data_IF_168959078026
#
_entry.id   IF_168959078026
#
_cell.length_a   1.000
_cell.length_b   1.000
_cell.length_c   1.000
_cell.angle_alpha   90.00
_cell.angle_beta   90.00
_cell.angle_gamma   90.00
#
_symmetry.space_group_name_H-M   'P 1'
#
loop_
_entity.id
_entity.type
_entity.pdbx_description
1 polymer ?
#
# COMPACT_ATOMS: atom_id res chain seq x y z
N UNK A 1 38.33 35.73 4.25
CA UNK A 1 37.51 34.72 4.12
C UNK A 1 37.63 33.82 5.21
N UNK A 2 37.14 33.17 6.16
CA UNK A 2 37.68 32.84 7.49
C UNK A 2 37.47 31.23 7.19
N UNK A 3 38.69 30.36 7.71
CA UNK A 3 38.62 28.63 7.44
C UNK A 3 36.70 28.57 8.32
N UNK A 4 36.75 28.88 8.91
CA UNK A 4 35.18 28.60 9.79
C UNK A 4 34.04 28.78 8.92
N UNK A 5 33.73 29.92 7.98
CA UNK A 5 32.82 29.98 7.52
C UNK A 5 33.34 29.11 5.96
N UNK A 6 33.79 28.71 5.20
CA UNK A 6 34.03 27.47 4.62
C UNK A 6 33.88 26.39 4.96
N UNK A 7 33.98 26.16 6.56
CA UNK A 7 33.71 24.13 6.48
C UNK A 7 32.50 24.65 6.72
N UNK A 8 31.77 25.86 7.46
CA UNK A 8 30.42 25.42 7.54
C UNK A 8 29.41 25.47 5.97
N UNK A 9 29.73 26.22 5.34
CA UNK A 9 29.10 25.91 4.03
C UNK A 9 29.27 24.70 2.99
N UNK A 10 30.34 24.01 3.79
CA UNK A 10 30.56 22.54 2.93
C UNK A 10 29.79 22.13 3.61
N UNK A 11 29.75 21.52 4.93
CA UNK A 11 28.69 21.00 5.40
C UNK A 11 27.60 20.89 5.34
N UNK A 12 26.90 22.15 5.28
CA UNK A 12 25.60 22.38 4.26
C UNK A 12 25.57 21.90 3.10
N UNK A 13 26.46 22.16 2.24
CA UNK A 13 26.09 21.50 0.86
C UNK A 13 25.85 20.28 0.72
N UNK A 14 27.38 19.57 1.59
CA UNK A 14 26.90 18.13 2.00
C UNK A 14 25.53 17.38 2.91
N UNK A 15 25.09 18.18 3.27
CA UNK A 15 23.44 18.15 4.15
C UNK A 15 22.92 17.77 2.99
N UNK A 16 22.46 18.91 2.44
CA UNK A 16 21.73 19.04 1.07
C UNK A 16 22.00 18.04 0.03
N UNK A 17 22.83 17.39 -0.42
CA UNK A 17 23.38 16.49 -1.62
C UNK A 17 22.45 14.58 -0.92
N UNK A 18 22.39 14.99 0.48
CA UNK A 18 21.85 13.61 0.98
C UNK A 18 20.67 13.74 0.72
N UNK A 19 19.94 14.64 0.64
CA UNK A 19 18.41 15.17 0.46
C UNK A 19 17.88 14.84 -1.11
N UNK A 20 18.65 14.68 -1.65
CA UNK A 20 18.63 14.24 -3.31
C UNK A 20 18.28 12.99 -3.40
N UNK A 21 17.42 12.36 -3.48
CA UNK A 21 16.81 10.81 -3.74
C UNK A 21 17.62 10.75 -5.19
N UNK A 22 18.41 9.86 -5.53
CA UNK A 22 18.28 9.61 -7.26
C UNK A 22 17.73 9.16 -7.78
N UNK A 23 16.86 9.33 -9.14
CA UNK A 23 16.16 9.18 -10.28
C UNK A 23 16.20 7.05 -9.71
N UNK A 24 16.94 6.67 -10.20
CA UNK A 24 16.92 5.28 -9.53
C UNK A 24 16.08 4.69 -8.32
N UNK A 25 16.35 5.32 -7.36
CA UNK A 25 16.30 5.15 -5.99
C UNK A 25 14.03 5.44 -5.80
N UNK A 26 13.89 6.56 -6.68
CA UNK A 26 12.75 6.76 -7.26
C UNK A 26 12.06 5.67 -7.87
N UNK A 27 12.79 5.36 -9.00
CA UNK A 27 12.10 4.39 -9.83
C UNK A 27 11.80 2.94 -8.85
N UNK A 28 12.54 2.42 -8.13
CA UNK A 28 12.93 1.62 -7.21
C UNK A 28 11.42 1.62 -6.53
N UNK A 29 11.23 2.69 -5.84
CA UNK A 29 10.13 2.73 -4.69
C UNK A 29 8.76 2.80 -5.67
N UNK A 30 8.43 3.51 -6.59
CA UNK A 30 7.46 3.40 -7.31
C UNK A 30 7.32 1.78 -7.69
N UNK A 31 8.55 1.28 -8.35
CA UNK A 31 8.22 0.03 -8.50
C UNK A 31 7.33 -0.90 -7.13
N UNK A 32 8.32 -0.86 -6.18
CA UNK A 32 7.80 -1.60 -5.26
C UNK A 32 6.61 -0.97 -4.27
N UNK A 33 6.10 0.18 -4.57
CA UNK A 33 4.60 0.77 -4.48
C UNK A 33 3.87 -0.50 -5.44
N UNK A 34 3.81 -0.45 -6.67
CA UNK A 34 2.91 -1.03 -7.71
C UNK A 34 3.12 -2.45 -7.24
N UNK A 35 4.15 -2.94 -6.82
CA UNK A 35 3.96 -4.58 -6.66
C UNK A 35 2.99 -4.73 -5.35
N UNK A 36 3.86 -3.92 -4.10
CA UNK A 36 3.13 -3.89 -2.94
C UNK A 36 1.22 -3.55 -3.30
N UNK A 37 0.66 -2.78 -4.29
CA UNK A 37 -0.50 -2.76 -4.91
C UNK A 37 -0.95 -4.12 -5.56
N UNK A 38 -0.29 -4.47 -6.19
CA UNK A 38 -1.05 -5.54 -6.93
C UNK A 38 -0.96 -7.26 -6.19
N UNK A 39 -0.02 -6.91 -5.01
CA UNK A 39 -0.24 -8.06 -4.34
C UNK A 39 -1.54 -7.78 -3.11
N UNK A 40 -1.89 -6.42 -2.95
CA UNK A 40 -2.64 -6.60 -1.85
C UNK A 40 -3.86 -7.11 -2.87
N UNK A 41 -4.53 -6.18 -3.95
CA UNK A 41 -5.40 -6.57 -4.47
C UNK A 41 -5.25 -8.38 -4.74
N UNK A 42 -4.27 -9.00 -5.37
CA UNK A 42 -4.70 -10.48 -5.34
C UNK A 42 -4.67 -11.26 -4.26
N UNK A 43 -3.99 -10.65 -2.89
CA UNK A 43 -4.19 -10.90 -1.45
C UNK A 43 -6.22 -10.88 -1.20
N UNK A 44 -6.64 -10.14 -1.60
CA UNK A 44 -7.75 -9.51 -1.28
C UNK A 44 -8.68 -10.61 -2.32
N UNK A 45 -8.40 -10.43 -3.53
CA UNK A 45 -9.22 -11.81 -4.06
C UNK A 45 -9.34 -13.58 -4.02
N UNK A 46 -7.76 -13.51 -3.03
CA UNK A 46 -7.75 -14.95 -2.61
C UNK A 46 -8.81 -15.14 -1.68
N UNK A 47 -9.22 -14.32 -0.72
CA UNK A 47 -10.40 -14.57 -0.02
C UNK A 47 -11.78 -14.94 -0.27
N UNK A 48 -11.77 -14.88 -1.58
CA UNK A 48 -12.51 -14.84 -2.03
C UNK A 48 -12.93 -15.79 -3.17
N UNK A 49 -11.82 -16.07 -4.46
CA UNK A 49 -11.87 -17.24 -5.04
C UNK A 49 -10.48 -17.21 -5.27
N UNK A 50 -9.92 -18.57 -4.92
CA UNK A 50 -8.31 -18.68 -5.50
C UNK A 50 -8.10 -18.65 -6.44
N UNK A 51 -8.74 -19.49 -7.70
CA UNK A 51 -8.46 -19.29 -9.06
C UNK A 51 -8.18 -18.09 -9.64
N UNK A 52 -9.38 -17.20 -9.59
CA UNK A 52 -9.59 -15.75 -9.59
C UNK A 52 -8.56 -14.65 -9.19
N UNK A 53 -7.27 -14.76 -8.27
CA UNK A 53 -6.33 -14.80 -7.81
C UNK A 53 -5.00 -15.12 -8.41
N UNK A 54 -4.99 -16.58 -8.67
CA UNK A 54 -4.28 -16.68 -9.41
C UNK A 54 -4.11 -16.06 -10.81
N UNK A 55 -5.36 -16.08 -11.20
CA UNK A 55 -5.26 -15.15 -12.86
C UNK A 55 -5.00 -13.67 -12.58
N UNK A 56 -5.27 -13.31 -10.93
CA UNK A 56 -4.54 -11.60 -11.26
C UNK A 56 -3.58 -12.04 -11.26
N UNK A 57 -2.64 -12.74 -10.35
CA UNK A 57 -1.14 -13.15 -10.23
C UNK A 57 -0.57 -12.66 -11.29
N UNK A 58 -1.24 -13.61 -12.12
CA UNK A 58 -0.62 -14.15 -13.54
C UNK A 58 -0.73 -13.04 -14.77
N UNK A 59 -1.79 -12.10 -14.65
CA UNK A 59 -2.07 -10.95 -15.24
C UNK A 59 -0.93 -10.04 -15.15
N UNK A 60 -0.56 -9.90 -13.73
CA UNK A 60 0.45 -8.88 -13.17
C UNK A 60 1.81 -9.46 -13.54
N UNK A 61 2.15 -10.70 -13.54
CA UNK A 61 3.53 -11.45 -14.06
C UNK A 61 3.41 -10.57 -15.61
N UNK A 62 2.92 -10.47 -16.23
CA UNK A 62 3.39 -10.02 -17.17
C UNK A 62 4.00 -11.11 -18.58
N UNK A 63 3.84 -12.12 -17.91
CA UNK A 63 4.53 -13.23 -18.92
C UNK A 63 4.28 -13.13 -20.31
N UNK A 64 5.02 -13.38 -21.06
CA UNK A 64 4.93 -13.45 -23.12
C UNK A 64 4.30 -14.30 -23.11
N UNK A 65 3.23 -13.85 -23.79
CA UNK A 65 1.99 -15.09 -24.40
C UNK A 65 2.03 -15.61 -25.71
N UNK A 66 1.68 -16.20 -26.43
CA UNK A 66 1.53 -16.30 -28.02
C UNK A 66 0.00 -15.42 -28.11
N UNK A 67 -0.65 -15.07 -28.83
CA UNK A 67 -1.40 -15.06 -29.52
C UNK A 67 -3.40 -15.64 -29.28
N UNK A 68 -2.61 -16.77 -28.89
CA UNK A 68 -3.82 -17.90 -29.14
C UNK A 68 -3.60 -18.15 -27.16
N UNK A 69 -2.56 -18.17 -26.59
CA UNK A 69 -2.65 -17.84 -25.70
C UNK A 69 -3.28 -16.99 -24.30
N UNK A 70 -2.96 -15.91 -25.17
CA UNK A 70 -3.98 -14.50 -24.32
C UNK A 70 -4.86 -14.71 -24.86
N UNK A 71 -5.83 -15.59 -26.42
CA UNK A 71 -6.69 -14.55 -26.52
C UNK A 71 -7.66 -16.10 -24.94
N UNK A 72 -7.29 -17.15 -24.91
CA UNK A 72 -7.55 -18.47 -24.11
C UNK A 72 -7.65 -17.63 -22.22
N UNK A 73 -6.15 -17.01 -22.47
CA UNK A 73 -6.63 -16.68 -21.07
C UNK A 73 -7.25 -15.38 -20.73
N UNK A 74 -7.59 -14.22 -21.74
CA UNK A 74 -8.30 -13.57 -21.35
C UNK A 74 -10.05 -13.90 -21.01
N UNK A 75 -10.17 -15.28 -21.86
CA UNK A 75 -11.49 -15.62 -22.05
C UNK A 75 -11.74 -16.23 -20.17
N UNK A 76 -11.30 -16.89 -19.94
CA UNK A 76 -10.95 -17.17 -18.64
C UNK A 76 -10.31 -16.41 -16.99
N UNK A 77 -10.04 -15.42 -17.55
CA UNK A 77 -10.02 -14.07 -16.97
C UNK A 77 -11.25 -13.23 -16.55
N UNK A 78 -12.30 -12.92 -17.66
CA UNK A 78 -13.00 -12.18 -17.80
C UNK A 78 -14.32 -12.76 -17.27
N UNK A 79 -14.19 -14.51 -17.49
CA UNK A 79 -15.36 -15.54 -16.81
C UNK A 79 -14.76 -15.51 -15.27
N UNK A 80 -14.26 -15.43 -14.57
CA UNK A 80 -14.20 -15.67 -13.48
C UNK A 80 -14.17 -14.01 -12.52
N UNK A 81 -13.56 -13.15 -13.36
CA UNK A 81 -13.97 -11.64 -12.93
C UNK A 81 -15.05 -10.96 -12.82
N UNK A 82 -16.06 -11.38 -13.88
CA UNK A 82 -16.93 -10.99 -14.22
C UNK A 82 -18.24 -11.94 -13.44
N UNK A 83 -18.24 -13.55 -12.55
CA UNK A 83 -18.60 -13.28 -11.87
C UNK A 83 -19.48 -12.54 -10.92
N UNK A 84 -20.86 -12.32 -10.55
CA UNK A 84 -20.83 -11.57 -9.58
C UNK A 84 -20.95 -12.26 -8.45
N UNK A 85 -20.57 -13.28 -7.69
CA UNK A 85 -20.53 -13.64 -6.77
C UNK A 85 -19.24 -13.27 -6.20
N UNK A 86 -18.30 -13.04 -6.89
CA UNK A 86 -16.72 -12.64 -6.96
C UNK A 86 -16.52 -11.18 -6.44
N UNK A 87 -17.27 -10.46 -7.74
CA UNK A 87 -17.47 -9.47 -7.83
C UNK A 87 -17.75 -8.66 -6.30
N UNK A 88 -19.03 -8.87 -5.82
CA UNK A 88 -19.57 -8.86 -4.64
C UNK A 88 -18.52 -9.12 -3.66
N UNK A 89 -18.19 -10.18 -3.26
CA UNK A 89 -17.32 -10.69 -2.20
C UNK A 89 -15.71 -9.58 -2.33
N UNK A 90 -14.94 -9.37 -3.54
CA UNK A 90 -13.90 -8.68 -3.75
C UNK A 90 -14.50 -7.46 -3.10
N UNK A 91 -15.54 -6.70 -3.28
CA UNK A 91 -15.68 -5.54 -2.89
C UNK A 91 -16.28 -5.51 -1.61
N UNK A 92 -16.94 -6.55 -1.17
CA UNK A 92 -16.90 -7.06 0.58
C UNK A 92 -15.30 -6.56 1.19
N UNK A 93 -14.31 -7.47 0.33
CA UNK A 93 -13.26 -8.17 0.92
C UNK A 93 -12.24 -5.98 1.33
N UNK A 94 -12.63 -5.31 -0.08
CA UNK A 94 -11.64 -3.99 -0.17
C UNK A 94 -12.21 -3.47 0.79
N UNK A 95 -13.78 -3.49 0.88
CA UNK A 95 -14.50 -2.50 2.16
C UNK A 95 -13.77 -2.81 3.29
N UNK A 96 -13.98 -3.90 4.06
CA UNK A 96 -13.51 -4.71 5.23
C UNK A 96 -11.84 -4.08 4.93
N UNK A 97 -10.82 -4.31 4.16
CA UNK A 97 -9.66 -3.72 4.32
C UNK A 97 -9.38 -2.05 4.73
N UNK A 98 -10.47 -1.64 4.00
CA UNK A 98 -10.20 -0.13 4.10
C UNK A 98 -10.65 0.19 5.68
N UNK A 99 -11.58 -0.51 5.94
CA UNK A 99 -11.93 -0.16 7.75
C UNK A 99 -11.23 -1.04 8.82
N UNK A 100 -10.47 -1.74 8.10
CA UNK A 100 -9.11 -2.09 9.04
C UNK A 100 -7.82 -1.15 9.27
N UNK A 101 -7.89 -0.40 7.60
CA UNK A 101 -6.66 0.71 8.15
C UNK A 101 -7.32 1.70 9.05
N UNK A 102 -8.44 2.11 8.73
CA UNK A 102 -9.90 3.07 9.40
C UNK A 102 -9.31 2.83 10.89
N UNK A 103 -9.39 2.16 11.89
CA UNK A 103 -9.83 1.44 12.59
C UNK A 103 -8.45 1.34 13.66
N UNK A 104 -7.42 1.01 12.45
CA UNK A 104 -5.95 0.86 13.06
C UNK A 104 -4.96 2.79 12.86
N UNK A 105 -5.59 3.16 12.32
CA UNK A 105 -5.17 4.62 12.65
C UNK A 105 -6.08 5.45 13.30
N UNK A 106 -7.34 5.18 14.16
CA UNK A 106 -8.22 5.61 14.95
C UNK A 106 -7.51 5.07 16.33
N UNK A 107 -6.88 3.94 16.58
CA UNK A 107 -6.14 3.11 17.65
C UNK A 107 -4.88 4.47 17.72
N UNK A 108 -3.66 4.03 16.49
CA UNK A 108 -2.89 4.71 16.68
C UNK A 108 -2.99 6.40 17.42
N UNK A 109 -3.70 7.10 16.53
CA UNK A 109 -4.43 8.09 17.09
C UNK A 109 -4.45 8.44 18.89
N UNK A 110 -5.62 7.19 18.84
CA UNK A 110 -5.88 6.83 20.59
C UNK A 110 -4.66 6.60 21.25
N UNK A 111 -3.44 5.85 21.15
CA UNK A 111 -2.79 5.59 21.50
C UNK A 111 -1.59 6.92 22.05
N UNK A 112 -1.34 7.46 21.24
CA UNK A 112 -0.78 8.73 20.56
C UNK A 112 -1.14 10.04 21.57
N UNK A 113 -2.27 10.14 21.91
CA UNK A 113 -3.06 11.09 22.59
C UNK A 113 -2.85 10.46 24.26
N UNK A 114 -2.95 9.19 24.73
CA UNK A 114 -2.87 8.41 25.93
C UNK A 114 -0.97 8.38 25.94
N UNK A 115 -0.21 8.78 25.32
CA UNK A 115 0.96 8.55 25.21
C UNK A 115 1.44 10.20 25.68
N UNK A 116 0.55 11.59 24.80
CA UNK A 116 1.15 12.85 24.72
C UNK A 116 0.40 13.44 26.16
N UNK A 117 -1.23 13.19 26.33
CA UNK A 117 -1.77 13.71 27.09
C UNK A 117 -2.14 12.52 28.15
N UNK A 118 -1.93 11.95 28.75
CA UNK A 118 -2.00 11.16 29.46
C UNK A 118 -3.51 11.29 30.65
N UNK A 119 -3.38 12.90 31.20
CA UNK A 119 -4.23 13.38 32.18
C UNK A 119 -5.83 13.68 31.42
N UNK A 120 -5.71 13.58 30.31
CA UNK A 120 -7.00 13.89 29.54
C UNK A 120 -8.47 12.64 29.33
N UNK A 121 -7.71 11.13 29.92
CA UNK A 121 -8.41 10.44 30.30
C UNK A 121 -8.71 10.60 31.95
N UNK A 122 -9.06 11.77 32.16
CA UNK A 122 -10.49 11.94 33.53
C UNK A 122 -11.43 11.13 33.01
N UNK A 123 -11.59 10.42 33.35
CA UNK A 123 -12.94 9.08 33.40
C UNK A 123 -14.10 10.24 34.10
N UNK A 124 -15.00 10.61 33.43
CA UNK A 124 -16.12 11.76 34.07
C UNK A 124 -16.89 10.46 34.91
N UNK A 125 -16.51 10.05 35.92
CA UNK A 125 -17.43 8.47 37.09
C UNK A 125 -18.70 9.11 37.10
N UNK A 126 -19.21 10.20 36.56
CA UNK A 126 -20.75 10.69 37.47
C UNK A 126 -21.34 10.80 35.87
N UNK A 127 -20.96 10.71 34.75
CA UNK A 127 -21.64 10.70 33.24
C UNK A 127 -22.16 9.48 33.49
N UNK A 128 -23.49 9.63 34.17
CA UNK A 128 -24.78 8.90 33.85
C UNK A 128 -25.82 9.27 32.87
#
# INVERSE_FOLDING_TARGET
MNIIQTTVILSAALSLAACAITPEQKAAREAARIRYEQDLQVSLAAQCDRDAANLMREQFSNRPRSEKEQKEFRARYVDKISDPLFQACYKLAWQNHIAQQRLERMRYYHDWDDFYYPFHRRYCYYCW
#
